data_IF_942529000246
#
_entry.id   IF_942529000246
#
_cell.length_a   1.000
_cell.length_b   1.000
_cell.length_c   1.000
_cell.angle_alpha   90.00
_cell.angle_beta   90.00
_cell.angle_gamma   90.00
#
_symmetry.space_group_name_H-M   'P 1'
#
loop_
_entity.id
_entity.type
_entity.pdbx_description
1 polymer ?
#
# COMPACT_ATOMS: atom_id res chain seq x y z
N UNK A 1 -22.22 -30.17 -34.72
CA UNK A 1 -22.89 -30.83 -33.54
C UNK A 1 -21.22 -31.41 -33.64
N UNK A 2 -21.11 -32.36 -34.06
CA UNK A 2 -19.50 -33.30 -33.75
C UNK A 2 -18.51 -32.47 -33.31
N UNK A 3 -18.26 -31.33 -33.89
CA UNK A 3 -17.17 -30.33 -33.29
C UNK A 3 -17.14 -29.79 -32.27
N UNK A 4 -18.56 -29.23 -32.01
CA UNK A 4 -18.83 -28.58 -30.48
C UNK A 4 -18.55 -29.51 -29.66
N UNK A 5 -19.33 -31.04 -29.73
CA UNK A 5 -18.77 -31.74 -28.70
C UNK A 5 -17.34 -32.51 -28.39
N UNK A 6 -16.72 -32.22 -29.71
CA UNK A 6 -15.37 -32.52 -29.58
C UNK A 6 -14.61 -31.33 -28.59
N UNK A 7 -14.85 -29.94 -29.12
CA UNK A 7 -14.28 -28.94 -28.28
C UNK A 7 -14.36 -28.71 -26.95
N UNK A 8 -15.95 -28.86 -26.65
CA UNK A 8 -16.68 -29.45 -24.72
C UNK A 8 -15.62 -30.17 -24.26
N UNK A 9 -15.65 -31.62 -24.89
CA UNK A 9 -14.83 -32.59 -24.03
C UNK A 9 -13.07 -32.05 -24.13
N UNK A 10 -12.57 -31.27 -25.02
CA UNK A 10 -11.32 -30.63 -24.76
C UNK A 10 -11.13 -29.67 -23.74
N UNK A 11 -11.89 -28.81 -24.05
CA UNK A 11 -12.50 -27.43 -22.95
C UNK A 11 -12.33 -28.20 -21.65
N UNK A 12 -13.27 -28.92 -21.78
CA UNK A 12 -13.80 -29.69 -20.40
C UNK A 12 -12.31 -30.55 -19.29
N UNK A 13 -11.81 -31.35 -20.10
CA UNK A 13 -10.17 -32.21 -19.64
C UNK A 13 -9.56 -30.68 -19.31
N UNK A 14 -8.91 -29.77 -20.13
CA UNK A 14 -8.25 -28.84 -19.96
C UNK A 14 -8.29 -28.23 -18.96
N UNK A 15 -9.48 -27.76 -18.72
CA UNK A 15 -10.41 -27.37 -17.90
C UNK A 15 -9.74 -27.57 -16.41
N UNK A 16 -10.35 -29.36 -16.12
CA UNK A 16 -10.04 -30.26 -15.03
C UNK A 16 -8.47 -30.01 -14.61
N UNK A 17 -7.53 -29.96 -15.49
CA UNK A 17 -6.33 -30.45 -15.71
C UNK A 17 -5.80 -28.74 -14.75
N UNK A 18 -5.86 -27.51 -15.55
CA UNK A 18 -5.46 -25.99 -14.97
C UNK A 18 -6.02 -26.35 -13.69
N UNK A 19 -7.39 -26.08 -13.17
CA UNK A 19 -8.21 -26.81 -12.28
C UNK A 19 -6.85 -27.58 -11.61
N UNK A 20 -6.82 -28.29 -11.34
CA UNK A 20 -5.54 -29.77 -10.57
C UNK A 20 -4.23 -28.78 -10.01
N UNK A 21 -3.94 -27.80 -11.38
CA UNK A 21 -2.51 -27.44 -11.30
C UNK A 21 -2.57 -26.17 -10.73
N UNK A 22 -4.00 -25.55 -10.01
CA UNK A 22 -4.13 -24.20 -9.71
C UNK A 22 -3.99 -24.91 -8.11
N UNK A 23 -5.04 -25.84 -7.67
CA UNK A 23 -5.24 -26.49 -6.50
C UNK A 23 -4.01 -26.89 -5.70
N UNK A 24 -3.21 -27.63 -6.52
CA UNK A 24 -1.58 -27.84 -6.19
C UNK A 24 -0.53 -26.68 -5.83
N UNK A 25 -0.70 -25.72 -7.02
CA UNK A 25 -0.04 -23.94 -6.69
C UNK A 25 -0.55 -23.43 -5.38
N UNK A 26 -2.00 -23.64 -4.82
CA UNK A 26 -2.31 -22.96 -3.89
C UNK A 26 -1.83 -23.50 -2.79
N UNK A 27 -2.14 -25.17 -3.12
CA UNK A 27 -1.36 -25.68 -0.98
C UNK A 27 0.06 -25.93 -1.43
N UNK A 28 0.55 -25.45 -2.02
CA UNK A 28 2.42 -25.10 -1.78
C UNK A 28 2.63 -22.97 -1.14
N UNK A 29 1.85 -22.74 -1.86
CA UNK A 29 1.41 -21.48 -1.22
C UNK A 29 1.06 -20.91 0.37
N UNK A 30 -0.05 -21.83 0.64
CA UNK A 30 -0.23 -21.90 1.98
C UNK A 30 0.98 -22.66 2.36
N UNK A 31 1.25 -23.64 2.11
CA UNK A 31 2.36 -24.34 3.04
C UNK A 31 3.50 -23.15 3.34
N UNK A 32 4.11 -22.48 2.65
CA UNK A 32 5.11 -21.03 2.78
C UNK A 32 4.30 -20.24 3.23
N UNK A 33 2.87 -19.56 3.47
CA UNK A 33 2.33 -18.90 4.14
C UNK A 33 2.22 -18.82 5.86
N UNK A 34 2.13 -21.00 5.78
CA UNK A 34 2.02 -21.18 7.15
C UNK A 34 3.25 -21.47 8.15
N UNK A 35 4.72 -21.50 6.91
CA UNK A 35 5.74 -21.26 7.21
C UNK A 35 6.43 -20.00 7.80
N UNK A 36 6.03 -18.97 6.76
CA UNK A 36 6.22 -17.77 7.09
C UNK A 36 5.78 -16.71 8.52
N UNK A 37 4.13 -17.43 9.14
CA UNK A 37 3.83 -17.05 9.99
C UNK A 37 4.28 -17.92 11.20
N UNK A 38 4.77 -19.37 11.16
CA UNK A 38 5.40 -19.76 11.66
C UNK A 38 6.46 -19.32 12.44
N UNK A 39 7.68 -18.94 11.32
CA UNK A 39 8.91 -17.87 11.50
C UNK A 39 8.76 -16.37 12.52
N UNK A 40 7.84 -15.64 12.27
CA UNK A 40 7.15 -14.90 12.79
C UNK A 40 6.53 -15.06 14.32
N UNK A 41 5.30 -15.85 14.20
CA UNK A 41 5.20 -16.39 15.75
C UNK A 41 6.18 -16.98 16.79
N UNK A 42 7.61 -17.46 16.24
CA UNK A 42 8.48 -18.24 16.79
C UNK A 42 10.03 -17.27 17.25
N UNK A 43 9.98 -16.07 16.23
CA UNK A 43 10.80 -14.68 16.65
C UNK A 43 9.92 -14.16 17.43
N UNK A 44 8.82 -13.95 17.45
CA UNK A 44 8.60 -12.92 18.52
C UNK A 44 7.90 -13.48 19.76
N UNK A 45 8.88 -13.34 20.79
CA UNK A 45 8.40 -14.21 21.96
C UNK A 45 6.69 -13.87 22.28
N UNK A 46 6.12 -15.12 21.90
CA UNK A 46 4.56 -15.05 22.42
C UNK A 46 3.76 -13.81 21.76
N UNK A 47 3.96 -12.83 21.19
CA UNK A 47 3.23 -11.38 20.92
C UNK A 47 2.56 -11.52 19.82
N UNK A 48 2.72 -12.82 18.63
CA UNK A 48 2.18 -12.57 17.48
C UNK A 48 0.41 -12.58 17.85
N UNK A 49 0.33 -14.17 18.48
CA UNK A 49 -1.15 -14.47 18.76
C UNK A 49 -2.08 -12.99 19.25
N UNK A 50 -1.58 -12.16 20.03
CA UNK A 50 -2.07 -11.19 20.86
C UNK A 50 -2.20 -10.03 19.87
N UNK A 51 -0.85 -9.76 19.46
CA UNK A 51 -0.86 -8.60 18.59
C UNK A 51 -1.75 -8.54 17.52
N UNK A 52 -2.00 -9.82 16.40
CA UNK A 52 -2.85 -9.70 15.03
C UNK A 52 -4.32 -9.34 15.71
N UNK A 53 -4.63 -10.17 16.58
CA UNK A 53 -6.50 -9.93 16.96
C UNK A 53 -6.18 -8.81 17.66
N UNK A 54 -5.33 -7.80 18.69
CA UNK A 54 -5.44 -6.78 18.95
C UNK A 54 -4.98 -5.68 18.04
N UNK A 55 -3.76 -5.94 16.89
CA UNK A 55 -3.34 -5.08 15.84
C UNK A 55 -4.84 -4.66 15.29
N UNK A 56 -5.34 -6.03 14.25
CA UNK A 56 -6.82 -5.94 13.91
C UNK A 56 -7.98 -4.82 14.59
N UNK A 57 -8.06 -5.84 15.97
CA UNK A 57 -9.33 -5.06 16.72
C UNK A 57 -8.79 -3.46 17.10
N UNK A 58 -7.13 -3.11 17.27
CA UNK A 58 -6.50 -1.74 17.30
C UNK A 58 -6.81 -0.99 15.91
N UNK A 59 -6.56 -1.23 15.09
CA UNK A 59 -6.59 -0.96 13.93
C UNK A 59 -8.28 -0.80 13.23
N UNK A 60 -9.14 -1.37 13.69
CA UNK A 60 -10.56 -0.99 13.66
C UNK A 60 -10.66 0.07 14.09
N UNK A 61 -10.27 0.19 15.49
CA UNK A 61 -11.09 0.83 17.14
C UNK A 61 -9.78 2.53 16.59
N UNK A 62 -8.58 2.44 16.23
CA UNK A 62 -7.86 3.85 15.47
C UNK A 62 -8.94 4.16 14.18
N UNK A 63 -9.46 3.52 12.96
CA UNK A 63 -10.15 3.77 12.03
C UNK A 63 -11.51 4.41 12.67
N UNK A 64 -12.10 4.56 14.04
CA UNK A 64 -13.25 4.94 14.65
C UNK A 64 -13.20 6.34 14.89
N UNK A 65 -11.68 6.43 15.58
CA UNK A 65 -11.05 7.75 15.84
C UNK A 65 -11.06 8.93 14.76
N UNK A 66 -11.29 9.78 15.19
CA UNK A 66 -11.20 11.16 14.62
C UNK A 66 -10.04 12.04 13.74
N UNK A 67 -9.00 11.12 15.08
CA UNK A 67 -7.40 11.42 14.53
C UNK A 67 -7.31 10.65 13.29
N UNK A 68 -7.55 9.15 13.39
CA UNK A 68 -7.46 8.39 12.33
C UNK A 68 -8.23 8.65 11.09
N UNK A 69 -9.53 8.98 11.19
CA UNK A 69 -10.12 9.33 10.07
C UNK A 69 -9.80 10.88 9.08
N UNK A 70 -8.89 11.93 9.94
CA UNK A 70 -8.22 12.72 9.02
C UNK A 70 -6.86 12.17 8.38
N UNK A 71 -6.57 11.41 9.01
CA UNK A 71 -4.75 10.75 8.39
C UNK A 71 -5.25 10.08 7.44
N UNK A 72 -6.38 9.61 7.22
CA UNK A 72 -7.01 8.63 5.97
C UNK A 72 -7.62 9.86 4.91
N UNK A 73 -7.70 11.08 5.14
CA UNK A 73 -8.09 12.04 4.52
C UNK A 73 -7.05 12.44 4.04
N UNK A 74 -5.96 12.71 4.93
CA UNK A 74 -5.05 13.50 4.03
C UNK A 74 -4.25 12.62 3.02
N UNK A 75 -4.13 11.10 3.54
CA UNK A 75 -3.45 10.08 2.52
C UNK A 75 -4.43 10.08 0.87
N UNK A 76 -5.55 10.54 1.36
CA UNK A 76 -6.53 10.49 0.07
C UNK A 76 -5.96 11.35 -0.77
N UNK A 77 -6.20 12.64 0.18
CA UNK A 77 -6.08 13.79 -1.09
C UNK A 77 -4.78 14.14 -1.53
N UNK A 78 -3.59 13.63 -0.92
CA UNK A 78 -2.01 13.52 -1.03
C UNK A 78 -2.29 12.57 -2.64
N UNK A 79 -3.13 11.39 -2.45
CA UNK A 79 -2.98 10.30 -3.42
C UNK A 79 -3.30 10.98 -5.15
N UNK A 80 -4.37 11.86 -4.14
CA UNK A 80 -4.99 12.30 -5.10
C UNK A 80 -4.54 13.33 -6.30
N UNK A 81 -3.64 14.19 -5.88
CA UNK A 81 -2.73 15.61 -5.75
C UNK A 81 -1.77 14.78 -7.03
N UNK A 82 -1.23 13.75 -6.62
CA UNK A 82 0.18 12.85 -7.27
C UNK A 82 -0.64 11.98 -8.21
N UNK A 83 -1.58 11.49 -8.68
CA UNK A 83 -2.70 11.33 -9.68
C UNK A 83 -2.74 12.49 -10.65
N UNK A 84 -3.38 13.39 -10.10
CA UNK A 84 -3.74 14.96 -11.27
C UNK A 84 -1.75 15.51 -11.91
N UNK A 85 -1.18 15.53 -10.84
CA UNK A 85 -0.32 16.01 -11.41
C UNK A 85 1.17 14.49 -11.87
N UNK A 86 0.43 13.38 -12.49
CA UNK A 86 1.32 12.56 -12.35
C UNK A 86 2.78 12.65 -11.72
N UNK A 87 2.86 12.94 -10.38
CA UNK A 87 4.16 12.57 -9.46
C UNK A 87 4.13 11.65 -8.75
N UNK A 88 5.13 10.53 -9.36
CA UNK A 88 6.03 9.64 -9.07
C UNK A 88 6.27 9.85 -7.21
N UNK A 89 6.78 11.45 -6.67
CA UNK A 89 7.16 11.62 -5.85
C UNK A 89 6.44 12.11 -4.83
N UNK A 90 5.17 12.83 -5.30
CA UNK A 90 3.99 12.57 -4.21
C UNK A 90 3.22 11.33 -4.16
N UNK A 91 3.49 10.63 -4.74
CA UNK A 91 2.87 9.36 -4.60
C UNK A 91 3.83 8.37 -3.66
N UNK A 92 5.04 9.17 -3.51
CA UNK A 92 5.71 8.39 -2.72
C UNK A 92 5.31 9.05 -1.49
N UNK A 93 5.42 10.15 -1.07
CA UNK A 93 4.82 11.38 -0.40
C UNK A 93 3.65 10.48 0.49
N UNK A 94 2.89 10.42 -0.14
CA UNK A 94 1.43 9.76 0.35
C UNK A 94 1.62 8.16 1.05
N UNK A 95 2.93 7.14 0.59
CA UNK A 95 2.99 6.23 1.51
C UNK A 95 3.65 6.48 2.39
N UNK A 96 4.47 7.14 2.76
CA UNK A 96 5.40 8.04 3.59
C UNK A 96 4.55 8.40 4.89
N UNK A 97 3.47 9.53 4.56
CA UNK A 97 2.45 9.69 5.38
C UNK A 97 1.68 8.64 6.41
N UNK A 98 1.22 7.50 4.81
CA UNK A 98 0.45 6.56 5.84
C UNK A 98 1.08 5.54 6.48
N UNK A 99 2.30 5.40 6.30
CA UNK A 99 3.07 4.95 7.22
C UNK A 99 3.58 5.53 8.81
N UNK A 100 3.92 6.40 8.55
CA UNK A 100 3.91 7.78 9.61
C UNK A 100 2.81 7.83 10.70
N UNK A 101 1.24 7.99 9.95
CA UNK A 101 -0.39 7.95 10.28
C UNK A 101 -0.09 6.24 11.08
N UNK A 102 0.35 4.96 10.47
CA UNK A 102 0.17 3.90 10.96
C UNK A 102 0.88 3.39 12.22
N UNK A 103 2.19 4.05 12.31
CA UNK A 103 3.13 3.33 13.09
C UNK A 103 3.72 4.23 13.78
N UNK A 104 3.28 5.42 13.79
CA UNK A 104 4.14 6.95 14.68
C UNK A 104 3.77 7.17 15.75
N UNK A 105 2.32 6.47 16.23
CA UNK A 105 1.55 6.50 17.37
C UNK A 105 2.23 5.42 18.51
N UNK A 106 3.42 4.53 18.18
CA UNK A 106 3.78 3.61 18.92
C UNK A 106 5.18 4.31 19.43
N UNK A 107 5.52 5.01 19.04
CA UNK A 107 7.28 6.12 19.19
C UNK A 107 6.85 7.37 20.11
N UNK A 108 5.70 7.74 20.29
CA UNK A 108 5.51 8.89 21.26
C UNK A 108 5.98 10.35 20.63
N UNK A 109 6.19 10.37 19.23
CA UNK A 109 6.48 11.62 18.42
C UNK A 109 5.06 11.70 18.05
N UNK A 110 5.03 13.56 17.80
CA UNK A 110 3.77 14.15 17.20
C UNK A 110 3.64 13.73 15.71
N UNK A 111 2.96 12.92 15.60
CA UNK A 111 2.41 12.28 14.01
C UNK A 111 1.88 13.15 13.43
N UNK A 112 1.49 14.47 13.98
CA UNK A 112 0.49 15.23 12.88
C UNK A 112 1.86 16.06 12.80
N UNK A 113 2.47 16.79 13.60
CA UNK A 113 3.49 17.33 13.17
C UNK A 113 4.11 17.02 12.14
N UNK A 114 4.86 16.24 12.14
CA UNK A 114 5.74 15.04 11.23
C UNK A 114 4.98 14.91 9.77
N UNK A 115 3.67 14.89 9.57
CA UNK A 115 3.09 14.83 8.54
C UNK A 115 3.27 16.29 7.72
N UNK A 116 2.73 17.30 8.86
CA UNK A 116 2.89 18.67 8.21
C UNK A 116 4.21 18.92 7.70
N UNK A 117 5.41 18.63 8.29
CA UNK A 117 6.75 19.15 7.89
C UNK A 117 6.94 18.15 6.41
N UNK A 118 6.48 17.15 6.36
CA UNK A 118 6.63 16.54 5.07
C UNK A 118 6.18 17.24 4.22
N UNK A 119 5.11 17.36 4.40
CA UNK A 119 4.13 17.83 3.03
C UNK A 119 4.60 19.82 3.14
N UNK A 120 4.99 20.17 3.75
CA UNK A 120 6.02 21.18 3.73
C UNK A 120 6.61 21.42 2.99
N UNK A 121 8.01 20.30 3.37
CA UNK A 121 9.08 20.34 2.23
C UNK A 121 8.38 19.80 1.22
N UNK A 122 7.98 19.25 1.00
CA UNK A 122 7.54 18.85 -0.65
C UNK A 122 6.95 19.99 -1.52
N UNK A 123 6.08 21.07 -0.79
CA UNK A 123 5.81 21.96 -0.97
C UNK A 123 6.97 22.95 -1.60
N UNK A 124 8.04 23.32 -0.87
CA UNK A 124 9.14 24.10 -0.66
C UNK A 124 9.73 23.76 -2.02
N UNK A 125 9.43 22.30 -2.05
CA UNK A 125 10.61 21.48 -3.83
C UNK A 125 9.86 22.27 -4.77
N UNK A 126 8.33 21.67 -3.90
CA UNK A 126 7.42 22.25 -5.63
C UNK A 126 8.07 24.03 -6.35
N UNK A 127 7.75 24.37 -5.00
CA UNK A 127 7.95 26.00 -5.29
C UNK A 127 9.58 26.45 -6.46
N UNK A 128 10.56 25.52 -5.76
CA UNK A 128 11.78 25.70 -5.83
C UNK A 128 12.22 25.63 -7.73
N UNK A 129 11.76 24.47 -7.98
CA UNK A 129 11.28 23.51 -9.32
C UNK A 129 10.61 24.70 -9.74
N UNK A 130 9.22 25.39 -9.82
CA UNK A 130 8.83 26.07 -10.71
C UNK A 130 9.69 27.47 -10.61
N UNK A 131 10.42 28.01 -9.64
CA UNK A 131 11.03 28.81 -10.24
C UNK A 131 12.64 29.11 -11.03
N UNK A 132 12.97 27.42 -10.63
CA UNK A 132 14.02 26.98 -11.22
C UNK A 132 13.90 27.13 -13.08
N UNK A 133 12.60 26.48 -13.56
CA UNK A 133 11.82 26.27 -14.52
C UNK A 133 11.71 27.63 -15.69
N UNK A 134 10.92 28.19 -14.61
CA UNK A 134 10.42 29.59 -15.23
C UNK A 134 11.87 30.35 -15.71
N UNK A 135 13.00 30.31 -14.83
CA UNK A 135 14.28 31.27 -14.80
C UNK A 135 15.22 30.44 -16.41
N UNK A 136 15.02 28.79 -15.96
CA UNK A 136 15.62 28.23 -17.55
C UNK A 136 14.85 28.38 -18.41
N UNK A 137 13.32 28.80 -18.90
CA UNK A 137 12.52 28.93 -19.63
C UNK A 137 13.10 30.45 -20.52
N UNK A 138 12.93 31.43 -19.39
CA UNK A 138 13.76 32.88 -19.75
C UNK A 138 15.07 32.69 -20.59
N UNK A 139 15.76 31.93 -20.04
CA UNK A 139 17.12 31.80 -20.40
C UNK A 139 17.51 31.15 -21.91
N UNK A 140 16.50 30.15 -22.28
CA UNK A 140 16.24 29.20 -23.52
C UNK A 140 15.48 29.73 -24.68
N UNK A 141 14.37 31.19 -24.16
CA UNK A 141 13.67 31.58 -24.87
C UNK A 141 14.87 33.42 -25.21
N UNK A 142 15.62 33.60 -25.38
CA UNK A 142 17.19 34.25 -25.77
C UNK A 142 18.00 33.49 -26.53
#
# INVERSE_FOLDING_TARGET
AESALKMANENCMQTAADHEATVKAREEELKVIAEATEILESTSSGAVGQAYSFAQLAQGARMQTRAGLAGKEVVAWVKRVAREQHSTELSQLATHVAAVMRFGATSGEDVFAKVKGLIEDMVAKLEDEADSEASHKAYCDK
#
